data_IF_153876907203
#
_entry.id   IF_153876907203
#
_cell.length_a   1.000
_cell.length_b   1.000
_cell.length_c   1.000
_cell.angle_alpha   90.00
_cell.angle_beta   90.00
_cell.angle_gamma   90.00
#
_symmetry.space_group_name_H-M   'P 1'
#
loop_
_entity.id
_entity.type
_entity.pdbx_description
1 polymer ?
#
# COMPACT_ATOMS: atom_id res chain seq x y z
N UNK A 1 -11.07 1.76 -22.72
CA UNK A 1 -10.29 0.35 -22.39
C UNK A 1 -9.30 1.13 -22.33
N UNK A 2 -8.51 0.99 -21.13
CA UNK A 2 -7.02 1.40 -20.99
C UNK A 2 -6.51 0.21 -21.00
N UNK A 3 -5.38 0.34 -21.68
CA UNK A 3 -4.13 -0.27 -22.06
C UNK A 3 -3.05 0.13 -21.54
N UNK A 4 -2.61 -0.29 -20.42
CA UNK A 4 -1.60 0.16 -19.54
C UNK A 4 -0.51 -0.73 -19.71
N UNK A 5 -0.04 -1.48 -20.36
CA UNK A 5 1.25 -2.28 -20.12
C UNK A 5 2.35 -1.61 -19.70
N UNK A 6 2.19 -2.41 -18.56
CA UNK A 6 3.59 -2.82 -17.33
C UNK A 6 4.62 -3.73 -17.74
N UNK A 7 5.74 -3.03 -18.12
CA UNK A 7 7.13 -3.78 -18.44
C UNK A 7 7.83 -3.49 -17.24
N UNK A 8 7.89 -4.75 -16.26
CA UNK A 8 9.06 -4.68 -15.39
C UNK A 8 10.14 -5.16 -16.32
N UNK A 9 11.48 -4.72 -16.21
CA UNK A 9 12.68 -5.41 -16.79
C UNK A 9 14.09 -4.85 -16.03
N UNK A 10 14.69 -5.92 -15.60
CA UNK A 10 15.87 -5.89 -15.13
C UNK A 10 16.17 -6.61 -13.25
N UNK A 11 16.93 -7.77 -13.57
CA UNK A 11 16.84 -8.37 -12.07
C UNK A 11 15.99 -8.97 -11.30
N UNK A 12 16.35 -10.57 -12.21
CA UNK A 12 15.71 -11.28 -11.54
C UNK A 12 14.07 -11.69 -10.91
N UNK A 13 13.13 -11.11 -11.46
CA UNK A 13 11.34 -11.52 -12.04
C UNK A 13 11.48 -11.26 -13.01
N UNK A 14 11.55 -12.42 -13.66
CA UNK A 14 11.09 -12.14 -15.43
C UNK A 14 9.43 -12.66 -15.74
N UNK A 15 8.58 -11.67 -15.09
CA UNK A 15 7.11 -11.55 -15.91
C UNK A 15 6.58 -10.45 -16.48
N UNK A 16 7.20 -11.05 -17.61
CA UNK A 16 6.92 -10.36 -19.13
C UNK A 16 4.98 -10.87 -18.77
N UNK A 17 4.84 -9.62 -17.86
CA UNK A 17 2.91 -9.77 -18.06
C UNK A 17 2.70 -8.79 -19.74
N UNK A 18 1.53 -9.44 -20.36
CA UNK A 18 0.90 -9.19 -21.53
C UNK A 18 0.02 -9.36 -21.21
N UNK A 19 -0.81 -7.99 -20.69
CA UNK A 19 -2.21 -8.22 -21.23
C UNK A 19 -3.01 -8.22 -22.20
N UNK A 20 -4.15 -8.99 -22.24
CA UNK A 20 -4.07 -9.84 -24.02
C UNK A 20 -4.44 -8.64 -24.92
N UNK A 21 -3.33 -8.69 -25.21
CA UNK A 21 -3.66 -8.52 -27.35
C UNK A 21 -3.47 -10.04 -28.16
N UNK A 22 -4.17 -11.09 -28.02
CA UNK A 22 -4.71 -11.67 -28.81
C UNK A 22 -3.82 -12.62 -29.64
N UNK A 23 -2.51 -13.28 -28.57
CA UNK A 23 -1.59 -14.66 -29.23
C UNK A 23 -2.04 -15.82 -28.17
N UNK A 24 -2.94 -15.69 -27.17
CA UNK A 24 -2.82 -17.49 -26.41
C UNK A 24 -4.04 -17.56 -26.09
N UNK A 25 -4.49 -18.76 -26.29
CA UNK A 25 -6.15 -19.30 -25.39
C UNK A 25 -6.44 -19.94 -24.54
N UNK A 26 -5.19 -19.39 -23.24
CA UNK A 26 -5.46 -19.46 -21.70
C UNK A 26 -6.69 -18.43 -21.30
N UNK A 27 -7.64 -18.41 -20.40
CA UNK A 27 -8.09 -17.30 -20.20
C UNK A 27 -8.07 -16.52 -19.28
N UNK A 28 -6.39 -16.69 -18.20
CA UNK A 28 -5.97 -16.40 -17.46
C UNK A 28 -5.21 -14.81 -17.95
N UNK A 29 -5.03 -13.70 -17.45
CA UNK A 29 -4.27 -12.46 -17.60
C UNK A 29 -2.97 -12.53 -17.28
N UNK A 30 -2.51 -13.50 -16.04
CA UNK A 30 -0.85 -13.24 -15.55
C UNK A 30 -0.45 -15.01 -16.40
N UNK A 31 0.82 -14.99 -16.66
CA UNK A 31 1.51 -16.10 -17.09
C UNK A 31 2.78 -16.15 -17.06
N UNK A 32 3.63 -16.51 -17.02
CA UNK A 32 5.28 -16.69 -17.29
C UNK A 32 5.36 -17.59 -18.88
N UNK A 33 6.72 -17.61 -19.60
CA UNK A 33 6.82 -18.44 -20.58
C UNK A 33 8.41 -18.91 -20.35
N UNK A 34 8.10 -19.93 -20.21
CA UNK A 34 9.46 -21.01 -20.31
C UNK A 34 9.97 -21.66 -21.27
N UNK A 35 10.81 -21.35 -21.73
CA UNK A 35 11.00 -21.53 -23.46
C UNK A 35 10.11 -21.51 -24.41
N UNK A 36 8.99 -22.33 -25.34
CA UNK A 36 7.73 -22.15 -25.40
C UNK A 36 6.78 -22.53 -25.29
N UNK A 37 6.83 -22.89 -24.20
CA UNK A 37 5.92 -23.28 -22.94
C UNK A 37 4.84 -21.71 -22.08
N UNK A 38 4.03 -22.17 -22.02
CA UNK A 38 3.56 -20.74 -21.14
C UNK A 38 2.47 -21.54 -19.82
N UNK A 39 2.76 -20.87 -19.18
CA UNK A 39 2.49 -20.85 -17.60
C UNK A 39 1.34 -20.42 -16.90
N UNK A 40 0.37 -20.63 -16.73
CA UNK A 40 -0.83 -19.73 -15.53
C UNK A 40 0.30 -19.19 -14.11
N UNK A 41 0.16 -18.25 -13.70
CA UNK A 41 0.21 -17.50 -12.49
C UNK A 41 -1.06 -18.13 -11.35
N UNK A 42 -1.00 -18.41 -10.74
CA UNK A 42 -1.82 -18.47 -9.92
C UNK A 42 -1.70 -17.68 -8.53
N UNK A 43 -2.64 -17.22 -7.41
CA UNK A 43 -2.64 -16.27 -6.39
C UNK A 43 -1.45 -17.09 -5.42
N UNK A 44 -1.32 -18.67 -4.83
CA UNK A 44 -0.64 -19.12 -4.38
C UNK A 44 1.14 -19.15 -4.52
N UNK A 45 1.26 -19.58 -6.03
CA UNK A 45 2.25 -18.90 -6.45
C UNK A 45 3.15 -17.72 -6.25
N UNK A 46 2.16 -16.93 -6.33
CA UNK A 46 2.66 -15.20 -5.83
C UNK A 46 3.13 -15.36 -4.72
N UNK A 47 2.07 -15.24 -3.84
CA UNK A 47 2.08 -15.70 -2.43
C UNK A 47 3.85 -16.88 -1.80
N UNK A 48 3.67 -17.43 -2.40
CA UNK A 48 4.84 -18.81 -2.00
C UNK A 48 6.09 -17.78 -2.53
N UNK A 49 6.37 -16.96 -3.85
CA UNK A 49 7.77 -16.44 -4.10
C UNK A 49 7.41 -15.11 -3.65
N UNK A 50 6.41 -14.58 -2.83
CA UNK A 50 6.60 -13.38 -1.80
C UNK A 50 7.23 -14.12 -0.44
N UNK A 51 6.64 -14.92 -0.34
CA UNK A 51 7.27 -15.39 1.47
C UNK A 51 8.72 -15.59 1.09
N UNK A 52 9.18 -16.49 -0.10
CA UNK A 52 10.64 -16.39 -0.26
C UNK A 52 11.56 -15.08 0.00
N UNK A 53 11.03 -13.92 -0.70
CA UNK A 53 11.58 -12.57 -0.72
C UNK A 53 11.49 -12.07 0.72
N UNK A 54 10.24 -12.02 1.82
CA UNK A 54 10.22 -11.62 3.04
C UNK A 54 10.03 -12.47 4.08
N UNK A 55 9.67 -13.34 4.05
CA UNK A 55 9.29 -14.17 5.14
C UNK A 55 8.60 -15.05 5.15
N UNK A 56 8.02 -16.24 6.19
CA UNK A 56 6.52 -16.96 6.34
C UNK A 56 5.58 -15.84 6.78
N UNK A 57 5.49 -15.17 7.83
CA UNK A 57 4.73 -14.40 8.62
C UNK A 57 4.18 -13.50 7.38
N UNK A 58 4.38 -13.03 6.36
CA UNK A 58 3.64 -11.92 5.54
C UNK A 58 3.68 -12.79 4.10
N UNK A 59 2.12 -12.01 3.67
CA UNK A 59 1.60 -12.26 2.25
C UNK A 59 1.36 -11.30 1.73
N UNK A 60 1.44 -11.41 0.05
CA UNK A 60 1.10 -10.17 -0.85
C UNK A 60 -0.42 -9.35 -0.05
N UNK A 61 -0.69 -9.74 0.95
CA UNK A 61 -1.89 -8.62 1.30
C UNK A 61 -1.55 -7.60 1.90
N UNK A 62 -0.40 -7.79 2.26
CA UNK A 62 0.68 -7.01 3.45
C UNK A 62 1.02 -5.69 2.72
N UNK A 63 0.99 -5.65 1.33
CA UNK A 63 1.77 -4.63 0.40
C UNK A 63 0.24 -3.76 0.42
N UNK A 64 -0.82 -4.11 0.53
CA UNK A 64 -1.86 -3.12 0.70
C UNK A 64 -2.41 -2.88 1.88
N UNK A 65 -2.13 -3.35 2.98
CA UNK A 65 -2.02 -3.26 4.58
C UNK A 65 -1.21 -1.80 4.54
N UNK A 66 0.14 -1.94 3.46
CA UNK A 66 1.00 -1.24 4.21
C UNK A 66 0.73 0.24 3.77
N UNK A 67 0.67 0.11 2.51
CA UNK A 67 0.53 1.04 1.27
C UNK A 67 -0.98 1.84 2.16
N UNK A 68 -2.22 1.08 2.66
CA UNK A 68 -3.34 2.13 3.04
C UNK A 68 -2.75 2.66 4.15
N UNK A 69 -1.82 2.00 5.11
CA UNK A 69 -1.65 2.72 6.32
C UNK A 69 -0.38 4.18 5.92
N UNK A 70 0.26 4.15 5.43
CA UNK A 70 1.09 5.25 4.52
C UNK A 70 0.57 6.15 4.25
N UNK A 71 -0.65 5.97 3.10
CA UNK A 71 -1.31 6.83 2.68
C UNK A 71 -2.61 7.74 3.78
N UNK A 72 -3.10 6.63 4.85
CA UNK A 72 -3.27 7.37 5.48
C UNK A 72 -2.58 7.88 6.94
N UNK A 73 -1.35 7.99 7.24
CA UNK A 73 -0.43 8.72 7.82
C UNK A 73 -0.06 9.54 7.12
N UNK A 74 -0.18 10.34 5.58
CA UNK A 74 0.25 11.56 5.19
C UNK A 74 -1.29 12.25 4.83
N UNK A 75 -2.16 11.20 5.26
CA UNK A 75 -3.66 12.08 5.26
C UNK A 75 -3.71 13.26 6.66
N UNK A 76 -3.40 12.05 7.34
CA UNK A 76 -3.29 13.21 8.52
C UNK A 76 -2.70 13.63 9.37
N UNK A 77 -1.54 13.65 8.62
CA UNK A 77 -0.41 14.52 9.00
C UNK A 77 -0.48 16.13 8.14
N UNK A 78 -1.47 16.25 7.06
CA UNK A 78 -2.30 17.03 6.56
C UNK A 78 -3.35 17.73 7.08
N UNK A 79 -4.05 16.83 7.80
CA UNK A 79 -5.45 17.52 8.63
C UNK A 79 -4.61 18.05 9.71
N UNK A 80 -6.04 19.34 10.49
CA UNK A 80 -5.44 20.26 11.50
C UNK A 80 -4.96 19.08 12.91
N UNK A 81 -4.46 18.82 13.64
CA UNK A 81 -4.27 18.34 14.65
C UNK A 81 -5.43 18.62 15.91
N UNK A 82 -6.22 17.61 16.07
CA UNK A 82 -7.71 17.64 16.63
C UNK A 82 -7.18 18.00 18.26
N UNK A 83 -8.18 18.82 18.25
CA UNK A 83 -8.31 19.78 20.25
C UNK A 83 -9.36 18.99 20.61
N UNK A 84 -10.48 18.24 20.01
CA UNK A 84 -11.64 17.89 20.51
C UNK A 84 -11.92 16.47 19.59
N UNK A 85 -12.54 15.72 20.85
CA UNK A 85 -13.22 14.30 19.57
C UNK A 85 -13.82 14.41 18.64
N UNK A 86 -14.52 15.23 18.54
CA UNK A 86 -15.56 15.51 16.98
C UNK A 86 -14.26 15.99 15.93
N UNK A 87 -13.39 16.98 16.52
CA UNK A 87 -12.39 17.11 14.98
C UNK A 87 -11.65 15.94 14.50
N UNK A 88 -11.27 14.85 16.20
CA UNK A 88 -10.84 13.32 15.79
C UNK A 88 -11.35 13.20 14.66
N UNK A 89 -12.63 12.11 15.04
CA UNK A 89 -13.75 11.46 13.98
C UNK A 89 -13.84 12.20 13.00
N UNK A 90 -14.00 13.50 12.44
CA UNK A 90 -14.13 13.97 11.22
C UNK A 90 -12.58 13.84 10.39
N UNK A 91 -11.32 14.19 11.14
CA UNK A 91 -10.35 13.86 10.10
C UNK A 91 -10.36 12.52 10.00
N UNK A 92 -10.32 11.59 10.97
CA UNK A 92 -10.10 9.84 10.67
C UNK A 92 -11.36 9.46 9.70
N UNK A 93 -12.49 10.53 9.35
CA UNK A 93 -13.63 9.72 8.65
C UNK A 93 -12.74 10.33 7.10
N UNK A 94 -12.70 11.11 7.06
CA UNK A 94 -12.02 12.31 5.59
C UNK A 94 -10.87 11.30 5.36
N UNK A 95 -10.26 10.56 5.84
CA UNK A 95 -8.56 9.88 6.13
C UNK A 95 -9.35 8.60 5.22
N UNK A 96 -10.14 7.92 5.99
CA UNK A 96 -10.84 6.59 5.68
C UNK A 96 -11.54 6.76 4.39
N UNK A 97 -12.08 8.14 3.75
CA UNK A 97 -12.98 8.02 2.75
C UNK A 97 -11.91 7.96 1.31
N UNK A 98 -10.97 9.18 1.56
CA UNK A 98 -10.14 8.91 0.53
C UNK A 98 -9.12 7.64 0.43
N UNK A 99 -8.66 6.87 1.32
CA UNK A 99 -7.86 5.44 1.68
C UNK A 99 -8.73 4.57 1.04
N UNK A 100 -9.99 4.44 1.05
CA UNK A 100 -11.15 3.26 0.81
C UNK A 100 -11.12 3.94 -0.48
N UNK A 101 -11.27 4.91 -1.51
CA UNK A 101 -11.21 5.38 -2.75
C UNK A 101 -10.39 4.91 -3.30
N UNK A 102 -8.83 5.31 -3.00
CA UNK A 102 -7.69 4.84 -3.54
C UNK A 102 -7.61 2.89 -3.61
N UNK A 103 -7.88 2.33 -2.48
CA UNK A 103 -8.01 0.88 -2.81
C UNK A 103 -9.38 0.50 -3.26
N UNK A 104 -10.16 0.98 -4.08
CA UNK A 104 -11.52 0.39 -4.32
C UNK A 104 -12.23 -0.26 -3.35
N UNK A 105 -12.53 -0.11 -1.98
CA UNK A 105 -13.61 -0.68 -0.84
C UNK A 105 -14.35 -0.13 -0.40
N UNK A 106 -14.80 0.10 1.07
CA UNK A 106 -15.69 0.87 1.77
C UNK A 106 -14.90 1.45 3.00
N UNK A 107 -14.44 2.49 3.24
CA UNK A 107 -14.16 3.18 4.09
C UNK A 107 -14.37 2.28 5.63
N UNK A 108 -14.94 0.71 5.62
CA UNK A 108 -15.36 0.16 7.10
C UNK A 108 -14.50 -0.58 6.78
N UNK A 109 -14.23 -1.42 5.65
CA UNK A 109 -13.28 -2.28 5.21
C UNK A 109 -11.87 -1.77 5.49
N UNK A 110 -11.52 -0.65 4.49
CA UNK A 110 -10.30 0.03 4.81
C UNK A 110 -10.10 0.11 6.64
N UNK A 111 -10.72 0.87 7.21
CA UNK A 111 -10.57 0.95 8.63
C UNK A 111 -10.51 -0.43 9.16
N UNK A 112 -11.04 -1.56 8.77
CA UNK A 112 -11.06 -3.08 9.71
C UNK A 112 -9.88 -4.25 8.84
N UNK A 113 -9.18 -3.91 7.98
CA UNK A 113 -8.54 -4.49 7.33
C UNK A 113 -7.42 -4.19 6.47
N UNK A 114 -6.83 -2.44 6.26
CA UNK A 114 -5.93 -1.87 5.69
C UNK A 114 -5.02 -1.18 6.54
N UNK A 115 -5.73 -0.66 7.06
CA UNK A 115 -5.03 0.69 7.87
C UNK A 115 -5.04 0.76 9.09
N UNK A 116 -3.63 0.52 9.73
CA UNK A 116 -3.21 0.11 10.70
C UNK A 116 -3.61 1.22 11.89
N UNK A 117 -4.48 0.74 13.06
CA UNK A 117 -4.99 1.48 14.01
C UNK A 117 -4.37 2.60 14.66
N UNK A 118 -3.00 1.99 14.69
CA UNK A 118 -1.48 2.69 15.69
C UNK A 118 -1.81 4.20 14.82
N UNK A 119 -1.77 4.38 13.86
CA UNK A 119 -1.42 5.59 13.10
C UNK A 119 -2.90 6.67 13.66
N UNK A 120 -3.94 5.79 13.56
CA UNK A 120 -4.80 6.63 14.21
C UNK A 120 -4.58 7.54 15.57
N UNK A 121 -4.25 6.51 16.78
CA UNK A 121 -3.92 6.41 18.09
C UNK A 121 -2.90 7.50 18.46
N UNK A 122 -2.07 7.64 17.15
CA UNK A 122 -1.02 8.18 17.29
C UNK A 122 -1.00 9.73 17.09
N UNK A 123 -2.07 9.94 15.45
CA UNK A 123 -2.29 11.27 15.42
C UNK A 123 -3.13 11.94 16.86
N UNK A 124 -3.38 10.98 17.25
CA UNK A 124 -4.96 11.61 18.41
C UNK A 124 -4.09 12.12 19.82
N UNK A 125 -2.66 11.43 19.84
CA UNK A 125 -1.07 11.76 20.37
C UNK A 125 -0.62 13.08 19.96
N UNK A 126 -0.99 13.34 19.09
CA UNK A 126 -0.23 15.04 18.13
C UNK A 126 1.05 14.09 17.84
N UNK A 127 1.23 12.79 17.25
CA UNK A 127 2.49 12.09 16.68
C UNK A 127 2.18 12.21 15.08
N UNK A 128 2.67 12.60 14.47
CA UNK A 128 2.03 12.66 13.32
C UNK A 128 3.64 12.23 12.11
N UNK A 129 3.42 12.30 10.79
CA UNK A 129 4.35 12.35 10.05
C UNK A 129 5.08 13.85 9.26
N UNK A 130 4.20 14.79 9.90
CA UNK A 130 3.92 16.06 9.40
C UNK A 130 5.68 16.69 8.69
N UNK A 131 6.21 16.86 9.86
CA UNK A 131 7.41 17.20 10.29
C UNK A 131 8.77 16.75 8.64
N UNK A 132 8.24 15.70 8.44
CA UNK A 132 8.88 14.71 6.95
C UNK A 132 7.98 15.02 5.74
N UNK A 133 6.80 15.07 5.52
CA UNK A 133 6.01 15.86 4.40
C UNK A 133 6.04 17.17 4.10
N UNK A 134 6.66 18.34 5.58
CA UNK A 134 6.79 19.44 5.08
C UNK A 134 8.37 19.29 3.99
N UNK A 135 9.30 18.35 4.45
CA UNK A 135 10.48 18.20 3.94
C UNK A 135 10.73 17.59 2.44
N UNK A 136 10.15 16.79 2.58
CA UNK A 136 10.00 15.44 1.21
C UNK A 136 8.42 16.10 0.12
N UNK A 137 7.69 16.65 0.48
CA UNK A 137 6.46 16.27 0.28
C UNK A 137 5.54 15.34 0.42
N UNK A 138 4.30 15.14 -0.05
CA UNK A 138 3.17 14.11 -0.05
C UNK A 138 3.47 13.29 -1.23
N UNK A 139 3.99 13.55 -2.12
CA UNK A 139 4.00 12.46 -3.72
C UNK A 139 4.49 11.26 -3.13
N UNK A 140 3.69 10.17 -3.08
CA UNK A 140 3.49 9.09 -2.71
C UNK A 140 3.97 8.05 -3.95
N UNK A 141 3.92 8.60 -5.71
CA UNK A 141 4.66 8.16 -6.70
C UNK A 141 5.96 8.43 -6.47
N UNK A 142 6.57 9.36 -6.04
CA UNK A 142 8.24 9.68 -5.85
C UNK A 142 8.57 8.60 -5.01
N UNK A 143 9.76 7.76 -5.63
CA UNK A 143 10.20 6.39 -4.83
C UNK A 143 11.02 7.31 -3.52
N UNK A 144 11.74 8.55 -3.67
CA UNK A 144 12.21 8.86 -2.65
C UNK A 144 11.64 9.77 -1.25
N UNK A 145 10.18 10.18 -1.61
CA UNK A 145 9.53 10.73 -1.20
C UNK A 145 8.73 9.86 -0.11
N UNK A 146 8.29 9.09 -1.19
CA UNK A 146 7.29 7.06 -0.51
C UNK A 146 8.73 6.65 0.35
N UNK A 147 9.70 6.31 0.38
CA UNK A 147 10.59 6.14 1.23
C UNK A 147 11.37 6.40 2.02
N UNK A 148 10.63 7.98 2.09
CA UNK A 148 11.13 8.30 3.45
C UNK A 148 10.16 8.96 4.12
N UNK A 149 8.34 8.91 3.78
CA UNK A 149 7.58 8.62 4.68
C UNK A 149 7.19 7.38 5.27
N UNK A 150 7.57 6.01 4.55
CA UNK A 150 7.50 4.73 4.96
C UNK A 150 8.23 4.85 6.33
N UNK A 151 9.38 4.99 5.88
CA UNK A 151 10.42 5.48 7.55
C UNK A 151 10.01 5.99 8.46
N UNK A 152 9.37 7.13 8.49
CA UNK A 152 8.74 8.01 9.37
C UNK A 152 7.18 7.78 9.61
N UNK A 153 6.79 6.60 9.06
CA UNK A 153 5.51 5.99 9.25
C UNK A 153 5.77 5.06 10.19
N UNK A 154 7.04 3.87 10.21
CA UNK A 154 7.43 3.46 10.84
C UNK A 154 7.72 3.36 12.51
N UNK A 155 8.63 4.88 12.43
CA UNK A 155 8.95 5.26 13.42
C UNK A 155 7.68 5.43 14.75
N UNK A 156 6.66 6.42 14.19
CA UNK A 156 5.58 6.78 14.83
C UNK A 156 5.08 5.25 15.17
N UNK A 157 5.10 4.39 14.31
CA UNK A 157 4.20 2.75 14.88
C UNK A 157 4.77 2.00 15.99
N UNK A 158 6.37 2.43 16.00
CA UNK A 158 7.19 1.98 17.05
C UNK A 158 7.26 2.72 18.29
N UNK A 159 6.81 3.96 18.22
CA UNK A 159 6.53 4.73 19.25
C UNK A 159 5.50 3.96 20.40
N UNK A 160 4.35 3.52 19.49
CA UNK A 160 2.93 2.97 20.35
C UNK A 160 3.40 1.63 21.23
N UNK A 161 4.37 0.93 19.89
CA UNK A 161 5.22 -0.37 20.49
C UNK A 161 5.44 -0.28 22.07
N UNK A 162 6.20 0.83 22.32
CA UNK A 162 6.94 1.25 23.56
C UNK A 162 6.28 1.22 25.23
N UNK A 163 5.40 1.61 24.68
CA UNK A 163 4.47 2.02 26.11
C UNK A 163 3.52 1.07 26.57
#
# INVERSE_FOLDING_TARGET
MLRDDVRVSHGKLVFDFRAKGGRHKLPQLLVYRDGDDYHEIDAAMINERFRELVGEDFTVKDLRTWTATVHAAVDLAEAEPPTTKQSLNAAVKEMLDEVSDHLGNTPAVARASYVDPRVVEQYEHGHTIAGTVDRVGDDLADEKTRASLERSVNKVLDQGARE
#
